data_IF_768001600850
#
_entry.id   IF_768001600850
#
_cell.length_a   1.000
_cell.length_b   1.000
_cell.length_c   1.000
_cell.angle_alpha   90.00
_cell.angle_beta   90.00
_cell.angle_gamma   90.00
#
_symmetry.space_group_name_H-M   'P 1'
#
loop_
_entity.id
_entity.type
_entity.pdbx_description
1 polymer ?
#
# COMPACT_ATOMS: atom_id res chain seq x y z
N UNK A 1 6.67 -22.55 11.09
CA UNK A 1 5.73 -23.29 10.03
C UNK A 1 6.54 -24.77 10.70
N UNK A 2 6.66 -25.20 11.61
CA UNK A 2 7.06 -26.67 12.00
C UNK A 2 6.26 -27.46 12.51
N UNK A 3 5.32 -26.83 13.52
CA UNK A 3 4.56 -27.60 14.45
C UNK A 3 3.18 -27.69 14.10
N UNK A 4 2.64 -27.57 12.19
CA UNK A 4 1.63 -28.18 11.86
C UNK A 4 2.10 -29.48 10.94
N UNK A 5 3.22 -30.41 10.94
CA UNK A 5 3.68 -31.58 10.74
C UNK A 5 2.89 -32.42 11.59
N UNK A 6 2.70 -32.20 12.35
CA UNK A 6 1.77 -33.47 13.61
C UNK A 6 0.68 -34.06 13.45
N UNK A 7 -0.29 -33.17 12.73
CA UNK A 7 -2.00 -33.31 12.61
C UNK A 7 -2.23 -33.75 11.35
N UNK A 8 -3.01 -34.21 11.31
CA UNK A 8 -3.58 -35.29 9.98
C UNK A 8 -2.40 -36.31 9.29
N UNK A 9 -1.69 -36.91 10.70
CA UNK A 9 -0.98 -38.52 10.16
C UNK A 9 -1.53 -39.16 10.20
N UNK A 10 -1.09 -40.22 9.42
CA UNK A 10 -1.50 -41.75 9.42
C UNK A 10 -0.58 -42.62 10.07
N UNK A 11 -0.31 -44.07 10.76
CA UNK A 11 0.94 -44.44 10.80
C UNK A 11 0.35 -46.26 9.89
N UNK A 12 -1.25 -45.87 9.49
CA UNK A 12 -1.45 -46.98 8.59
C UNK A 12 -0.60 -46.65 7.04
N UNK A 13 -0.67 -48.45 6.77
CA UNK A 13 0.17 -48.81 5.54
C UNK A 13 -0.83 -48.32 4.23
N UNK A 14 -1.52 -47.34 3.73
CA UNK A 14 -2.76 -46.78 3.24
C UNK A 14 -2.34 -47.19 1.43
N UNK A 15 -3.14 -48.33 0.84
CA UNK A 15 -3.47 -48.52 -0.42
C UNK A 15 -4.76 -47.87 -0.75
N UNK A 16 -4.76 -46.46 -0.59
CA UNK A 16 -6.20 -45.81 -0.93
C UNK A 16 -6.22 -44.99 -2.25
N UNK A 17 -7.15 -44.71 -2.77
CA UNK A 17 -7.20 -43.72 -3.96
C UNK A 17 -6.23 -42.39 -3.78
N UNK A 18 -5.94 -42.33 -2.57
CA UNK A 18 -5.65 -40.43 -2.22
C UNK A 18 -3.98 -41.04 -2.26
N UNK A 19 -3.80 -42.18 -1.75
CA UNK A 19 -1.89 -42.74 -2.32
C UNK A 19 -2.06 -43.06 -3.26
N UNK A 20 -2.54 -43.72 -4.11
CA UNK A 20 -2.39 -44.12 -5.65
C UNK A 20 -1.87 -43.14 -6.12
N UNK A 21 -3.16 -41.82 -6.31
CA UNK A 21 -3.16 -40.57 -6.18
C UNK A 21 -1.77 -39.77 -6.10
N UNK A 22 -1.55 -39.58 -5.41
CA UNK A 22 -0.22 -38.80 -4.81
C UNK A 22 1.02 -39.25 -4.95
N UNK A 23 1.22 -41.00 -5.02
CA UNK A 23 2.21 -41.53 -5.35
C UNK A 23 2.45 -41.11 -6.86
N UNK A 24 1.71 -41.00 -7.57
CA UNK A 24 1.56 -40.79 -9.24
C UNK A 24 2.15 -39.99 -9.53
N UNK A 25 1.66 -38.71 -8.77
CA UNK A 25 1.61 -36.82 -8.71
C UNK A 25 3.24 -36.77 -8.66
N UNK A 26 3.59 -36.92 -7.44
CA UNK A 26 4.99 -37.12 -6.95
C UNK A 26 5.91 -37.61 -7.85
N UNK A 27 5.53 -38.58 -8.43
CA UNK A 27 6.27 -39.61 -9.23
C UNK A 27 7.04 -39.00 -10.55
N UNK A 28 6.00 -37.59 -11.05
CA UNK A 28 5.98 -36.79 -12.69
C UNK A 28 6.10 -35.26 -12.51
N UNK A 29 5.46 -34.70 -10.54
CA UNK A 29 4.85 -33.36 -10.78
C UNK A 29 5.28 -32.94 -9.10
N UNK A 30 5.65 -31.67 -9.25
CA UNK A 30 5.77 -31.07 -7.96
C UNK A 30 4.56 -29.96 -7.65
N UNK A 31 3.31 -30.45 -6.95
CA UNK A 31 2.30 -29.33 -6.31
C UNK A 31 2.57 -28.71 -5.41
N UNK A 32 2.13 -27.07 -5.08
CA UNK A 32 2.33 -26.39 -3.90
C UNK A 32 0.78 -25.66 -4.04
N UNK A 33 1.05 -24.66 -2.90
CA UNK A 33 0.01 -23.91 -2.94
C UNK A 33 0.62 -22.29 -2.18
N UNK A 34 0.00 -21.28 -3.65
CA UNK A 34 0.50 -19.95 -3.19
C UNK A 34 -0.01 -19.39 -2.26
N UNK A 35 0.65 -19.19 -1.19
CA UNK A 35 -0.01 -18.57 0.23
C UNK A 35 -0.59 -17.30 -0.69
N UNK A 36 0.63 -16.38 -0.95
CA UNK A 36 0.23 -15.07 -1.57
C UNK A 36 -0.60 -15.06 -2.91
N UNK A 37 -0.77 -15.61 -4.10
CA UNK A 37 -1.60 -15.65 -5.05
C UNK A 37 -2.70 -16.21 -5.15
N UNK A 38 -2.79 -16.65 -3.87
CA UNK A 38 -3.60 -18.17 -3.13
C UNK A 38 -4.34 -19.16 -4.89
N UNK A 39 -3.21 -19.89 -5.28
CA UNK A 39 -3.37 -20.53 -6.66
C UNK A 39 -3.15 -21.74 -6.02
N UNK A 40 -3.01 -22.80 -6.97
CA UNK A 40 -2.46 -24.21 -7.09
C UNK A 40 -1.51 -24.25 -7.67
N UNK A 41 -0.28 -24.23 -7.79
CA UNK A 41 1.00 -24.78 -8.62
C UNK A 41 1.51 -25.62 -9.24
N UNK A 42 1.20 -26.12 -10.28
CA UNK A 42 2.08 -27.21 -10.51
C UNK A 42 3.62 -27.18 -11.31
N UNK A 43 4.51 -28.07 -11.72
CA UNK A 43 5.83 -28.30 -12.51
C UNK A 43 6.37 -29.86 -12.45
N UNK A 44 6.92 -29.91 -13.47
CA UNK A 44 7.16 -31.48 -13.57
C UNK A 44 8.72 -31.24 -12.93
N UNK A 45 8.84 -32.50 -12.24
CA UNK A 45 10.00 -32.80 -11.08
C UNK A 45 11.69 -32.38 -11.85
N UNK A 46 11.84 -31.95 -13.17
CA UNK A 46 12.69 -31.61 -14.08
C UNK A 46 12.22 -30.26 -14.46
N UNK A 47 11.48 -29.80 -14.49
CA UNK A 47 11.05 -28.21 -14.62
C UNK A 47 11.60 -27.31 -13.77
N UNK A 48 11.88 -26.14 -13.94
CA UNK A 48 12.41 -24.95 -12.98
C UNK A 48 11.01 -23.93 -13.04
N UNK A 49 10.58 -24.14 -13.66
CA UNK A 49 9.20 -23.09 -14.26
C UNK A 49 7.82 -23.85 -13.43
N UNK A 50 7.14 -22.70 -12.32
CA UNK A 50 5.60 -23.25 -12.11
C UNK A 50 4.60 -22.86 -13.16
N UNK A 51 3.91 -23.41 -12.96
CA UNK A 51 2.46 -23.04 -13.66
C UNK A 51 0.82 -23.13 -13.26
N UNK A 52 0.19 -22.35 -13.06
CA UNK A 52 -0.92 -22.23 -12.59
C UNK A 52 -1.25 -23.82 -12.78
N UNK A 53 -2.29 -24.66 -11.74
CA UNK A 53 -2.77 -25.99 -11.85
C UNK A 53 -4.12 -25.79 -12.42
N UNK A 54 -4.22 -26.79 -13.57
CA UNK A 54 -5.67 -27.00 -14.14
C UNK A 54 -6.21 -28.35 -13.14
N UNK A 55 -7.37 -28.34 -12.86
CA UNK A 55 -7.00 -29.30 -12.29
C UNK A 55 -7.97 -30.56 -13.26
N UNK A 56 -8.82 -29.76 -14.03
CA UNK A 56 -9.75 -30.36 -15.03
C UNK A 56 -8.51 -31.09 -16.34
N UNK A 57 -7.67 -30.79 -16.58
CA UNK A 57 -6.94 -31.25 -17.31
C UNK A 57 -5.91 -32.34 -16.60
N UNK A 58 -5.43 -31.98 -14.98
CA UNK A 58 -4.97 -33.22 -14.00
C UNK A 58 -5.96 -34.35 -13.96
N UNK A 59 -7.47 -34.33 -13.70
CA UNK A 59 -8.24 -34.82 -13.75
C UNK A 59 -8.13 -36.17 -15.27
N UNK A 60 -8.41 -35.59 -16.19
CA UNK A 60 -8.23 -35.98 -17.45
C UNK A 60 -6.69 -36.93 -17.41
N UNK A 61 -5.85 -36.40 -17.05
CA UNK A 61 -4.42 -37.69 -17.28
C UNK A 61 -4.61 -38.51 -16.25
N UNK A 62 -4.85 -38.33 -15.14
CA UNK A 62 -5.51 -39.16 -14.33
C UNK A 62 -6.31 -40.72 -14.79
N UNK A 63 -7.75 -40.13 -15.36
CA UNK A 63 -8.44 -41.09 -15.74
C UNK A 63 -7.18 -41.85 -16.88
N UNK A 64 -6.87 -41.19 -18.05
CA UNK A 64 -5.80 -41.72 -18.67
C UNK A 64 -4.96 -42.98 -18.30
N UNK A 65 -4.55 -42.63 -17.06
CA UNK A 65 -3.72 -43.38 -16.40
C UNK A 65 -4.01 -44.40 -15.37
N UNK A 66 -5.13 -44.51 -15.71
CA UNK A 66 -6.19 -45.86 -14.74
C UNK A 66 -6.04 -45.70 -13.06
N UNK A 67 -6.26 -44.44 -12.94
CA UNK A 67 -6.46 -43.91 -11.66
C UNK A 67 -7.85 -43.13 -12.16
N UNK A 68 -9.35 -43.96 -11.13
CA UNK A 68 -9.95 -43.36 -11.50
C UNK A 68 -10.54 -42.74 -9.92
N UNK A 69 -10.19 -41.53 -9.29
CA UNK A 69 -10.29 -40.64 -8.58
C UNK A 69 -11.46 -39.52 -8.62
N UNK A 70 -12.74 -39.75 -8.07
CA UNK A 70 -13.54 -38.77 -8.02
C UNK A 70 -13.18 -37.59 -8.40
N UNK A 71 -13.98 -36.69 -8.86
CA UNK A 71 -13.48 -35.15 -8.72
C UNK A 71 -13.47 -34.22 -7.67
N UNK A 72 -14.46 -34.43 -6.79
CA UNK A 72 -14.21 -34.29 -5.64
C UNK A 72 -13.30 -34.62 -4.60
N UNK A 73 -13.02 -35.91 -4.72
CA UNK A 73 -12.01 -36.57 -3.94
C UNK A 73 -10.42 -35.71 -4.44
N UNK A 74 -10.40 -35.83 -5.38
CA UNK A 74 -9.24 -34.76 -5.90
C UNK A 74 -9.31 -33.48 -5.52
N UNK A 75 -10.13 -32.64 -5.98
CA UNK A 75 -10.38 -31.36 -5.18
C UNK A 75 -10.05 -31.25 -3.21
N UNK A 76 -10.39 -32.40 -2.91
CA UNK A 76 -10.02 -32.82 -1.50
C UNK A 76 -8.55 -32.53 -0.79
N UNK A 77 -8.21 -33.67 -2.45
CA UNK A 77 -6.15 -33.89 -1.78
C UNK A 77 -5.74 -32.44 -2.50
N UNK A 78 -5.89 -31.83 -3.69
CA UNK A 78 -5.48 -30.38 -3.56
C UNK A 78 -5.87 -29.68 -2.85
N UNK A 79 -6.59 -29.69 -2.15
CA UNK A 79 -7.02 -28.52 -0.69
C UNK A 79 -6.42 -28.89 0.49
N UNK A 80 -5.93 -29.97 0.96
CA UNK A 80 -5.56 -30.43 1.79
C UNK A 80 -4.23 -30.26 1.93
N UNK A 81 -3.66 -30.46 3.48
CA UNK A 81 -1.92 -30.09 3.94
C UNK A 81 -1.42 -31.38 3.36
N UNK A 82 -1.76 -32.12 2.80
CA UNK A 82 -0.89 -32.79 2.02
C UNK A 82 -0.01 -31.71 0.61
N UNK A 83 -0.61 -31.22 0.18
CA UNK A 83 -0.14 -30.06 -0.28
C UNK A 83 1.09 -29.27 -0.11
N UNK A 84 2.44 -28.69 -0.26
CA UNK A 84 2.89 -28.12 0.48
C UNK A 84 2.87 -26.69 0.39
N UNK A 85 2.64 -25.74 0.70
CA UNK A 85 2.46 -24.46 1.10
C UNK A 85 3.53 -23.78 0.71
N UNK A 86 3.29 -22.43 0.05
CA UNK A 86 4.73 -21.58 -0.48
C UNK A 86 4.66 -20.25 -0.48
N UNK A 87 4.83 -19.08 0.12
CA UNK A 87 5.09 -17.81 0.03
C UNK A 87 6.21 -17.31 -0.98
N UNK A 88 5.68 -17.21 -1.60
CA UNK A 88 6.79 -16.45 -2.79
C UNK A 88 7.69 -14.84 -2.48
N UNK A 89 6.63 -14.24 -1.66
CA UNK A 89 7.61 -13.04 -0.91
C UNK A 89 8.73 -13.51 0.16
N UNK A 90 8.39 -13.92 1.26
CA UNK A 90 9.20 -14.78 2.24
C UNK A 90 9.86 -15.38 1.60
N UNK A 91 10.13 -16.50 0.69
CA UNK A 91 10.99 -17.25 -0.21
C UNK A 91 12.39 -16.81 -0.47
N UNK A 92 11.73 -15.06 -1.09
CA UNK A 92 12.44 -14.29 -2.03
C UNK A 92 13.48 -13.56 -0.59
N UNK A 93 12.92 -13.27 -0.10
CA UNK A 93 13.30 -12.46 1.04
C UNK A 93 14.72 -13.34 2.24
N UNK A 94 13.76 -13.84 2.47
CA UNK A 94 15.04 -15.57 2.97
C UNK A 94 16.25 -16.02 1.81
N UNK A 95 15.71 -16.04 0.59
CA UNK A 95 16.79 -16.05 -0.15
C UNK A 95 17.56 -15.39 -0.67
N UNK A 96 17.75 -13.88 -0.30
CA UNK A 96 18.94 -12.72 -0.33
C UNK A 96 19.78 -12.98 0.15
N UNK A 97 20.99 -12.65 -0.16
CA UNK A 97 22.30 -12.63 0.04
C UNK A 97 22.19 -11.79 1.36
N UNK A 98 23.36 -12.30 2.30
CA UNK A 98 23.15 -11.05 3.38
C UNK A 98 23.83 -9.37 3.31
N UNK A 99 23.52 -8.56 3.41
CA UNK A 99 23.92 -7.35 3.28
C UNK A 99 25.68 -6.86 3.37
N UNK A 100 26.10 -6.62 2.34
CA UNK A 100 27.88 -6.33 1.92
C UNK A 100 28.26 -5.32 2.47
N UNK A 101 27.44 -4.65 3.32
CA UNK A 101 27.95 -3.36 4.46
C UNK A 101 27.96 -1.85 2.99
N UNK A 102 27.78 -1.85 1.91
CA UNK A 102 27.64 -0.94 0.99
C UNK A 102 26.16 -0.18 1.27
N UNK A 103 25.98 1.39 1.02
CA UNK A 103 24.60 1.55 1.11
C UNK A 103 23.96 1.56 -0.42
N UNK A 104 23.72 0.49 -1.11
CA UNK A 104 22.88 0.71 -2.03
C UNK A 104 21.25 1.18 -1.73
N UNK A 105 20.66 1.10 -1.32
CA UNK A 105 19.28 2.82 -0.84
C UNK A 105 20.29 4.06 -1.25
N UNK A 106 21.20 4.21 -0.58
CA UNK A 106 21.48 5.45 -1.02
C UNK A 106 22.11 5.40 -2.37
N UNK A 107 22.79 4.81 -2.94
CA UNK A 107 23.37 4.46 -3.81
C UNK A 107 22.19 4.78 -5.73
N UNK A 108 20.55 3.45 -5.10
CA UNK A 108 19.44 3.84 -5.83
C UNK A 108 18.99 5.24 -5.57
N UNK A 109 18.85 5.73 -4.72
CA UNK A 109 18.08 7.36 -4.23
C UNK A 109 19.16 8.10 -5.55
N UNK A 110 20.71 7.66 -5.57
CA UNK A 110 21.49 9.14 -6.31
C UNK A 110 20.76 9.34 -8.08
N UNK A 111 20.26 8.87 -8.68
CA UNK A 111 19.76 8.51 -10.26
C UNK A 111 18.41 9.48 -10.14
N UNK A 112 17.86 9.84 -8.78
CA UNK A 112 17.20 10.61 -8.93
C UNK A 112 17.28 11.93 -8.20
N UNK A 113 17.06 13.30 -8.72
CA UNK A 113 17.05 14.71 -7.71
C UNK A 113 15.93 14.95 -7.15
N UNK A 114 15.74 15.38 -6.13
CA UNK A 114 14.39 16.07 -5.73
C UNK A 114 14.54 17.31 -5.10
N UNK A 115 13.67 17.78 -4.55
CA UNK A 115 13.42 19.69 -3.97
C UNK A 115 14.22 19.00 -2.56
N UNK A 116 14.57 18.41 -2.08
CA UNK A 116 15.49 17.67 -0.62
C UNK A 116 16.11 16.09 -0.84
N UNK A 117 17.36 15.75 -1.59
CA UNK A 117 17.32 14.66 -1.43
C UNK A 117 17.61 13.75 -0.22
N UNK A 118 18.40 14.52 0.76
CA UNK A 118 18.74 14.29 2.15
C UNK A 118 17.69 13.48 2.77
N UNK A 119 16.49 14.61 2.65
CA UNK A 119 14.81 14.18 3.27
C UNK A 119 14.51 12.86 2.41
N UNK A 120 14.50 12.88 0.94
CA UNK A 120 14.50 11.36 0.64
C UNK A 120 15.14 10.87 0.31
N UNK A 121 15.93 10.47 0.81
CA UNK A 121 16.84 9.37 0.81
C UNK A 121 16.84 8.75 2.80
N UNK A 122 16.47 9.47 3.61
CA UNK A 122 15.87 9.44 4.56
C UNK A 122 14.41 8.61 4.70
N UNK A 123 13.49 8.89 4.19
CA UNK A 123 12.53 8.31 4.13
C UNK A 123 12.50 6.97 3.26
N UNK A 124 13.11 7.00 1.87
CA UNK A 124 13.21 6.28 1.10
C UNK A 124 13.95 4.61 1.73
N UNK A 125 15.04 5.23 3.14
CA UNK A 125 15.85 3.71 3.94
C UNK A 125 14.55 3.43 4.58
N UNK A 126 13.74 4.13 5.54
CA UNK A 126 12.67 3.73 6.24
C UNK A 126 11.24 3.14 4.79
N UNK A 127 10.99 3.52 3.82
CA UNK A 127 9.71 3.17 3.77
C UNK A 127 10.43 1.96 2.85
N UNK A 128 11.36 1.32 2.66
CA UNK A 128 12.11 0.12 1.79
C UNK A 128 11.85 -1.14 3.37
N UNK A 129 12.54 -0.17 4.50
CA UNK A 129 12.48 -1.55 5.65
C UNK A 129 11.04 -1.27 6.14
N UNK A 130 9.87 -0.86 6.38
CA UNK A 130 8.83 -1.06 6.51
C UNK A 130 7.77 -1.76 5.90
N UNK A 131 8.27 -1.75 4.59
CA UNK A 131 8.07 -2.51 3.45
C UNK A 131 8.68 -4.21 3.49
N UNK A 132 9.65 -4.09 3.52
CA UNK A 132 10.18 -5.87 4.67
C UNK A 132 9.00 -6.08 5.40
N UNK A 133 9.36 -5.12 6.63
CA UNK A 133 8.07 -5.39 7.62
C UNK A 133 6.91 -6.22 7.27
N UNK A 134 6.24 -5.45 6.52
CA UNK A 134 5.03 -5.29 6.18
C UNK A 134 4.48 -6.35 5.66
N UNK A 135 5.95 -6.86 4.74
CA UNK A 135 5.35 -7.99 3.95
C UNK A 135 5.60 -9.26 4.57
N UNK A 136 6.50 -9.45 5.84
CA UNK A 136 6.84 -10.70 6.53
C UNK A 136 6.24 -10.78 7.75
N UNK A 137 5.83 -9.70 8.74
CA UNK A 137 5.40 -9.46 10.11
C UNK A 137 3.95 -9.63 10.07
N UNK A 138 3.53 -10.16 10.81
CA UNK A 138 2.11 -10.01 11.16
C UNK A 138 1.39 -8.83 11.74
N UNK A 139 0.66 -8.42 11.35
CA UNK A 139 0.06 -6.73 12.19
C UNK A 139 0.63 -5.64 11.95
N UNK A 140 2.28 -5.96 11.29
CA UNK A 140 3.09 -4.49 10.58
C UNK A 140 2.42 -3.85 9.22
N UNK A 141 2.56 -2.97 9.26
CA UNK A 141 1.89 -2.37 7.93
C UNK A 141 2.58 -1.27 7.68
N UNK A 142 3.08 -0.52 6.35
CA UNK A 142 3.97 0.46 6.19
C UNK A 142 2.30 1.77 5.62
N UNK A 143 2.45 2.55 6.78
CA UNK A 143 1.48 3.54 6.52
C UNK A 143 1.60 4.54 5.34
N UNK A 144 2.74 4.51 4.77
CA UNK A 144 2.95 5.67 4.24
C UNK A 144 3.17 4.93 2.92
N UNK A 145 2.74 6.37 1.72
CA UNK A 145 2.68 5.83 0.52
C UNK A 145 3.86 7.20 0.14
N UNK A 146 5.03 6.52 -0.69
CA UNK A 146 5.94 6.78 -1.06
C UNK A 146 5.65 7.60 -2.77
N UNK A 147 5.58 9.24 -2.48
CA UNK A 147 5.23 9.47 -3.97
C UNK A 147 5.93 10.47 -4.63
N UNK A 148 6.48 10.24 -5.78
CA UNK A 148 7.22 11.23 -6.80
C UNK A 148 6.25 11.97 -7.57
N UNK A 149 6.32 13.38 -7.04
CA UNK A 149 5.92 14.43 -8.49
C UNK A 149 7.21 15.32 -9.07
N UNK A 150 6.26 15.47 -10.25
CA UNK A 150 6.87 16.20 -11.36
C UNK A 150 6.19 16.84 -11.91
N UNK A 151 5.64 18.00 -12.89
CA UNK A 151 5.23 18.88 -13.80
C UNK A 151 5.72 18.57 -14.81
N UNK A 152 6.74 17.68 -15.55
CA UNK A 152 7.23 17.38 -16.71
C UNK A 152 6.79 15.88 -16.79
N UNK A 153 5.52 16.00 -17.54
CA UNK A 153 5.39 14.36 -18.35
C UNK A 153 6.72 13.55 -18.55
N UNK A 154 6.21 12.31 -18.96
CA UNK A 154 7.43 11.50 -19.48
C UNK A 154 9.20 11.59 -18.73
N UNK A 155 8.64 11.95 -17.31
CA UNK A 155 9.97 12.22 -16.44
C UNK A 155 10.51 10.91 -15.96
N UNK A 156 10.21 9.39 -16.01
CA UNK A 156 10.49 8.01 -15.76
C UNK A 156 10.28 7.94 -14.68
N UNK A 157 9.01 8.52 -13.34
CA UNK A 157 8.83 8.48 -12.37
C UNK A 157 8.11 6.72 -12.30
N UNK A 158 7.38 6.49 -12.87
CA UNK A 158 6.88 5.21 -12.66
C UNK A 158 7.43 4.05 -13.23
N UNK A 159 7.95 4.18 -14.45
CA UNK A 159 9.33 3.26 -14.36
C UNK A 159 10.37 3.16 -13.38
N UNK A 160 10.80 3.87 -12.78
CA UNK A 160 11.28 3.74 -11.55
C UNK A 160 10.99 3.33 -10.50
N UNK A 161 9.80 3.34 -9.98
CA UNK A 161 8.69 3.10 -9.21
C UNK A 161 8.76 1.22 -9.20
N UNK A 162 8.57 1.16 -10.43
CA UNK A 162 8.72 -0.33 -11.05
C UNK A 162 9.30 -1.09 -10.70
N UNK A 163 10.80 -0.27 -10.76
CA UNK A 163 12.17 -1.07 -10.46
C UNK A 163 11.90 -1.49 -9.08
N UNK A 164 11.57 -0.60 -8.34
CA UNK A 164 11.12 -1.43 -6.58
C UNK A 164 10.96 -3.18 -6.57
N UNK A 165 10.40 -3.44 -7.46
CA UNK A 165 9.79 -4.83 -7.67
C UNK A 165 10.93 -5.88 -8.11
N UNK A 166 11.60 -6.67 -7.76
CA UNK A 166 12.51 -7.27 -8.55
C UNK A 166 11.88 -8.47 -9.31
N UNK A 167 12.68 -8.79 -10.17
CA UNK A 167 12.05 -9.29 -11.65
C UNK A 167 11.80 -10.63 -11.24
N UNK A 168 11.81 -11.67 -10.27
CA UNK A 168 10.86 -12.96 -9.79
C UNK A 168 9.73 -11.95 -9.13
N UNK A 169 9.69 -11.03 -8.79
CA UNK A 169 8.29 -10.90 -7.90
C UNK A 169 7.10 -10.40 -8.73
N UNK A 170 7.51 -9.88 -9.98
CA UNK A 170 6.69 -8.88 -10.97
C UNK A 170 5.22 -9.11 -11.06
N UNK A 171 4.96 -10.41 -10.62
CA UNK A 171 3.01 -10.78 -10.64
C UNK A 171 3.00 -10.49 -9.17
N UNK A 172 3.75 -9.39 -8.55
CA UNK A 172 2.80 -8.83 -7.43
C UNK A 172 3.13 -7.53 -7.41
N UNK A 173 3.44 -6.82 -8.63
CA UNK A 173 3.01 -5.60 -8.55
C UNK A 173 1.38 -5.52 -9.52
N UNK A 174 0.69 -4.65 -8.11
CA UNK A 174 -0.67 -3.72 -9.29
C UNK A 174 -0.32 -2.24 -9.53
N UNK A 175 -0.83 -1.88 -10.24
CA UNK A 175 -0.68 -0.82 -11.08
C UNK A 175 -2.19 0.06 -11.05
N UNK A 176 -2.96 -0.88 -10.73
CA UNK A 176 -4.56 -0.17 -10.49
C UNK A 176 -4.87 -0.97 -9.37
N UNK A 177 -5.79 0.16 -9.06
CA UNK A 177 -6.75 -0.24 -7.45
C UNK A 177 -7.77 0.34 -7.80
N UNK A 178 -8.87 -0.18 -7.89
CA UNK A 178 -10.12 0.35 -8.14
C UNK A 178 -10.99 0.57 -6.08
N UNK A 179 -12.29 1.07 -5.90
CA UNK A 179 -12.78 0.76 -4.68
C UNK A 179 -13.48 -0.02 -4.19
N UNK A 180 -13.24 -1.44 -5.10
CA UNK A 180 -14.37 -2.30 -5.36
C UNK A 180 -14.19 -3.37 -3.69
N UNK A 181 -14.39 -4.10 -4.18
CA UNK A 181 -13.80 -5.42 -3.21
C UNK A 181 -12.62 -6.38 -3.75
N UNK A 182 -12.27 -6.58 -4.85
CA UNK A 182 -11.51 -7.35 -5.66
C UNK A 182 -9.96 -6.38 -5.47
N UNK A 183 -10.33 -4.97 -5.65
CA UNK A 183 -9.11 -4.24 -5.15
C UNK A 183 -8.59 -4.12 -3.76
N UNK A 184 -9.43 -4.64 -2.69
CA UNK A 184 -8.73 -5.18 -1.12
C UNK A 184 -8.31 -6.18 -1.64
N UNK A 185 -8.77 -7.26 -1.80
CA UNK A 185 -7.73 -8.28 -1.98
C UNK A 185 -6.43 -8.60 -2.79
N UNK A 186 -6.72 -7.20 -3.43
CA UNK A 186 -5.39 -6.86 -4.01
C UNK A 186 -3.79 -6.23 -2.83
N UNK A 187 -4.50 -6.03 -1.70
CA UNK A 187 -3.42 -5.45 -0.82
C UNK A 187 -2.98 -6.83 -0.10
N UNK A 188 -3.29 -7.70 -0.22
CA UNK A 188 -3.06 -9.49 -0.07
C UNK A 188 -2.19 -9.95 -0.42
N UNK A 189 -2.42 -9.75 -2.23
CA UNK A 189 -1.85 -10.45 -3.15
C UNK A 189 -0.55 -9.86 -3.76
N UNK A 190 -0.40 -8.46 -3.46
CA UNK A 190 0.92 -7.52 -3.59
C UNK A 190 1.85 -7.22 -3.21
N UNK A 191 2.95 -7.19 -3.35
CA UNK A 191 4.15 -6.69 -3.02
C UNK A 191 4.10 -5.06 -2.41
N UNK A 192 3.75 -4.34 -4.20
CA UNK A 192 3.74 -3.06 -4.15
C UNK A 192 2.50 -3.02 -4.74
N UNK A 193 1.72 -1.56 -4.12
CA UNK A 193 0.96 -0.97 -5.41
C UNK A 193 1.22 0.38 -5.79
N UNK A 194 1.42 0.23 -6.93
CA UNK A 194 2.22 1.35 -7.82
C UNK A 194 0.69 2.10 -8.27
N UNK A 195 0.43 3.53 -7.60
CA UNK A 195 -0.31 4.09 -7.53
C UNK A 195 -0.28 5.04 -8.73
N UNK A 196 -0.04 4.79 -9.88
CA UNK A 196 -0.03 5.84 -11.23
C UNK A 196 -0.87 6.70 -11.35
N UNK A 197 -0.26 7.99 -11.75
CA UNK A 197 -1.15 8.76 -12.26
C UNK A 197 -2.21 9.38 -10.93
N UNK A 198 -1.52 9.64 -9.48
CA UNK A 198 -2.78 9.77 -8.67
C UNK A 198 -3.25 11.41 -9.13
N UNK A 199 -3.19 12.35 -9.79
CA UNK A 199 -3.49 13.46 -10.08
C UNK A 199 -5.33 12.98 -10.85
N UNK A 200 -5.23 11.93 -11.69
CA UNK A 200 -6.70 11.63 -12.03
C UNK A 200 -7.63 11.17 -11.29
N UNK A 201 -6.94 10.26 -10.04
CA UNK A 201 -8.54 10.48 -9.09
C UNK A 201 -9.03 11.24 -8.64
N UNK A 202 -10.32 11.18 -8.22
CA UNK A 202 -11.49 11.99 -7.79
C UNK A 202 -11.24 12.21 -6.15
N UNK A 203 -11.35 12.96 -5.78
CA UNK A 203 -11.07 13.72 -4.39
C UNK A 203 -11.85 12.41 -3.52
N UNK A 204 -12.78 12.21 -3.83
CA UNK A 204 -13.09 10.52 -2.90
C UNK A 204 -12.67 9.30 -3.00
N UNK A 205 -11.64 9.06 -3.83
CA UNK A 205 -11.04 8.27 -4.45
C UNK A 205 -9.65 8.38 -3.55
N UNK A 206 -9.20 9.64 -3.28
CA UNK A 206 -7.50 9.64 -2.61
C UNK A 206 -8.17 9.59 -0.97
N UNK A 207 -9.36 10.05 -0.15
CA UNK A 207 -9.77 9.73 0.81
C UNK A 207 -10.08 8.09 0.81
N UNK A 208 -10.19 7.41 -0.13
CA UNK A 208 -10.46 5.93 0.03
C UNK A 208 -8.95 5.02 0.37
N UNK A 209 -8.36 5.38 -0.63
CA UNK A 209 -6.86 5.00 -0.88
C UNK A 209 -6.35 5.35 0.83
N UNK A 210 -6.24 6.52 1.13
CA UNK A 210 -5.98 6.88 2.69
C UNK A 210 -6.35 5.98 3.38
N UNK A 211 -7.44 5.35 3.09
CA UNK A 211 -8.63 3.84 4.30
C UNK A 211 -7.46 2.43 3.55
N UNK A 212 -7.34 2.98 2.68
CA UNK A 212 -6.40 1.84 2.55
C UNK A 212 -5.42 1.73 3.03
N UNK A 213 -4.28 2.49 2.88
CA UNK A 213 -3.53 2.66 3.03
C UNK A 213 -3.08 2.49 5.24
N UNK A 214 -4.41 2.06 5.27
CA UNK A 214 -4.26 2.88 6.98
C UNK A 214 -4.82 0.65 7.08
N UNK A 215 -5.31 -0.10 6.27
CA UNK A 215 -5.82 -1.20 6.65
C UNK A 215 -4.21 -1.86 6.76
N UNK A 216 -5.00 -2.70 8.28
CA UNK A 216 -3.66 -4.09 8.73
C UNK A 216 -4.06 -5.46 7.93
N UNK A 217 -5.72 -5.37 7.62
CA UNK A 217 -5.92 -7.07 7.16
C UNK A 217 -7.33 -6.85 6.61
N UNK A 218 -7.76 -7.60 5.74
CA UNK A 218 -8.91 -7.94 5.31
C UNK A 218 -9.99 -9.21 6.00
N UNK A 219 -11.03 -9.20 5.94
CA UNK A 219 -11.97 -10.32 6.64
C UNK A 219 -12.93 -10.66 5.18
N UNK A 220 -12.10 -11.40 4.29
CA UNK A 220 -13.25 -11.04 2.52
C UNK A 220 -13.33 -12.44 1.93
N UNK A 221 -14.48 -13.02 1.68
CA UNK A 221 -15.02 -14.31 1.00
C UNK A 221 -14.32 -14.15 -0.60
N UNK A 222 -13.17 -14.72 -0.62
CA UNK A 222 -12.47 -15.42 -2.27
C UNK A 222 -13.73 -16.02 -2.59
N UNK A 223 -13.38 -15.52 -4.28
CA UNK A 223 -14.56 -16.58 -5.01
C UNK A 223 -14.39 -17.88 -5.14
N UNK A 224 -13.50 -18.62 -4.81
CA UNK A 224 -13.42 -20.01 -4.62
C UNK A 224 -14.12 -20.21 -2.92
N UNK A 225 -14.02 -19.55 -2.00
CA UNK A 225 -13.93 -19.70 -0.80
C UNK A 225 -15.22 -19.91 -0.52
N UNK A 226 -15.77 -20.59 0.34
CA UNK A 226 -16.87 -21.17 1.18
C UNK A 226 -17.30 -20.56 2.15
N UNK A 227 -16.28 -19.40 2.75
CA UNK A 227 -16.44 -18.33 4.13
C UNK A 227 -15.57 -17.65 3.86
N UNK A 228 -15.48 -16.45 4.26
CA UNK A 228 -14.42 -15.11 4.71
C UNK A 228 -13.26 -15.76 5.53
N UNK A 229 -12.36 -15.28 4.33
CA UNK A 229 -10.86 -15.55 4.72
C UNK A 229 -10.26 -13.94 5.29
N UNK A 230 -9.81 -14.35 6.95
CA UNK A 230 -9.11 -13.33 7.20
C UNK A 230 -7.25 -13.68 6.80
N UNK A 231 -7.09 -11.80 6.14
CA UNK A 231 -6.25 -11.86 4.87
C UNK A 231 -5.13 -10.55 5.61
N UNK A 232 -3.94 -11.15 5.70
CA UNK A 232 -2.99 -9.90 6.25
C UNK A 232 -2.61 -9.36 4.98
N UNK A 233 -2.46 -7.55 5.19
CA UNK A 233 -1.96 -7.27 4.36
C UNK A 233 -0.39 -7.22 4.25
N UNK A 234 0.26 -7.09 3.37
CA UNK A 234 1.66 -7.52 2.80
C UNK A 234 1.92 -6.20 1.77
N UNK A 235 1.12 -5.38 1.75
CA UNK A 235 1.40 -4.32 0.47
C UNK A 235 1.96 -3.11 0.81
N UNK A 236 3.04 -2.11 0.11
CA UNK A 236 3.44 -1.78 0.35
C UNK A 236 3.13 -0.28 -0.85
N UNK A 237 2.58 0.48 -0.63
CA UNK A 237 2.27 1.78 -1.55
C UNK A 237 3.63 2.63 -1.97
N UNK A 238 3.28 2.51 -3.25
CA UNK A 238 4.03 3.85 -4.21
C UNK A 238 3.54 4.22 -4.69
N UNK A 239 3.61 6.33 -4.82
CA UNK A 239 2.68 6.07 -6.47
C UNK A 239 3.77 7.59 -6.76
N UNK A 240 3.04 8.12 -8.72
CA UNK A 240 3.50 9.51 -9.26
C UNK A 240 2.45 10.22 -9.61
N UNK A 241 2.89 11.38 -9.75
CA UNK A 241 1.71 12.25 -10.48
C UNK A 241 2.50 13.71 -10.81
N UNK A 242 1.42 13.64 -11.84
CA UNK A 242 1.88 14.91 -12.54
C UNK A 242 1.65 16.24 -12.37
N UNK A 243 0.91 16.00 -11.01
CA UNK A 243 -0.14 17.37 -10.66
C UNK A 243 0.92 17.75 -9.04
N UNK A 244 0.99 19.55 -8.62
CA UNK A 244 1.26 19.53 -7.82
C UNK A 244 -0.12 19.76 -6.80
N UNK A 245 -1.05 19.72 -6.90
CA UNK A 245 -2.39 19.93 -6.25
C UNK A 245 -3.42 19.17 -6.11
N UNK A 246 -3.20 17.83 -5.96
CA UNK A 246 -3.45 16.76 -5.80
C UNK A 246 -4.10 16.20 -4.11
N UNK A 247 -3.57 16.92 -3.27
CA UNK A 247 -3.78 16.69 -2.08
C UNK A 247 -5.16 17.49 -1.65
N UNK A 248 -5.96 17.03 -0.45
CA UNK A 248 -6.97 17.95 0.06
C UNK A 248 -6.93 17.49 1.64
N UNK A 249 -7.14 18.88 1.84
CA UNK A 249 -6.19 19.31 3.40
C UNK A 249 -7.33 18.48 4.53
N UNK A 250 -8.29 18.31 4.44
CA UNK A 250 -9.65 18.11 4.78
C UNK A 250 -9.10 16.56 6.28
N UNK A 251 -8.37 15.45 5.83
CA UNK A 251 -8.11 14.87 6.95
C UNK A 251 -6.54 14.35 6.84
N UNK A 252 -5.82 15.52 6.70
CA UNK A 252 -4.61 15.63 6.84
C UNK A 252 -3.56 14.83 6.23
N UNK A 253 -2.17 14.99 5.89
CA UNK A 253 -1.64 14.33 4.66
C UNK A 253 -0.35 13.37 5.06
N UNK A 254 -0.22 13.63 6.30
CA UNK A 254 0.66 12.21 6.92
C UNK A 254 1.57 11.02 6.09
N UNK A 255 -0.12 10.35 5.32
CA UNK A 255 0.18 9.22 4.82
C UNK A 255 1.16 9.41 3.77
N UNK A 256 1.03 10.44 3.41
CA UNK A 256 1.65 10.49 1.51
C UNK A 256 3.05 11.31 1.93
N UNK A 257 4.14 10.69 1.81
CA UNK A 257 5.68 11.30 2.04
C UNK A 257 5.75 11.72 0.14
N UNK A 258 5.83 12.88 -0.14
CA UNK A 258 6.11 13.33 -1.53
C UNK A 258 7.34 14.15 -1.40
N UNK A 259 7.73 14.15 -2.73
CA UNK A 259 8.90 14.60 -3.47
C UNK A 259 9.25 15.06 -4.62
N UNK A 260 9.20 16.23 -4.97
CA UNK A 260 9.31 16.53 -6.12
C UNK A 260 10.36 16.07 -7.38
N UNK A 261 10.32 15.81 -7.94
CA UNK A 261 11.45 15.42 -9.02
C UNK A 261 11.83 16.70 -9.61
N UNK A 262 13.24 17.35 -9.95
CA UNK A 262 13.20 18.16 -10.18
C UNK A 262 14.03 18.28 -11.62
N UNK A 263 14.45 17.09 -12.07
CA UNK A 263 15.13 16.89 -13.31
C UNK A 263 14.72 15.64 -13.60
N UNK A 264 15.34 15.41 -15.15
CA UNK A 264 14.67 13.87 -15.69
C UNK A 264 15.61 12.87 -14.65
N UNK A 265 14.89 11.58 -14.49
CA UNK A 265 15.36 10.51 -13.88
C UNK A 265 16.86 9.75 -14.80
N UNK A 266 17.59 9.22 -14.10
CA UNK A 266 18.78 8.98 -14.60
C UNK A 266 18.72 7.33 -14.76
N UNK A 267 18.09 7.04 -16.08
CA UNK A 267 18.05 5.85 -16.38
C UNK A 267 18.93 4.60 -16.03
N UNK A 268 19.88 4.95 -15.68
CA UNK A 268 21.29 4.03 -15.81
C UNK A 268 21.19 3.01 -14.84
N UNK A 269 20.29 3.53 -13.18
CA UNK A 269 19.51 2.47 -12.41
C UNK A 269 19.80 1.06 -12.89
N UNK A 270 18.86 1.31 -13.73
CA UNK A 270 18.37 0.16 -14.75
C UNK A 270 19.71 -1.20 -15.14
N UNK A 271 20.88 -0.21 -15.10
CA UNK A 271 21.94 -1.25 -15.75
C UNK A 271 23.12 -1.68 -14.52
N UNK A 272 23.02 -0.18 -13.61
CA UNK A 272 23.61 -0.44 -12.44
C UNK A 272 23.66 -0.84 -11.13
N UNK A 273 22.37 -0.46 -10.68
CA UNK A 273 21.39 -1.17 -9.57
C UNK A 273 20.94 -2.75 -9.62
N UNK A 274 21.49 -3.32 -8.85
CA UNK A 274 20.82 -4.54 -8.29
C UNK A 274 20.14 -4.56 -7.19
N UNK A 275 18.66 -4.54 -7.95
CA UNK A 275 17.39 -4.10 -6.43
C UNK A 275 17.47 -5.39 -5.68
N UNK A 276 18.05 -6.32 -5.74
CA UNK A 276 18.03 -7.48 -4.37
C UNK A 276 19.06 -7.20 -3.53
N UNK A 277 20.35 -6.34 -3.89
CA UNK A 277 21.07 -5.84 -2.51
C UNK A 277 20.29 -4.80 -2.30
N UNK A 278 19.81 -4.17 -2.69
CA UNK A 278 18.98 -2.76 -2.17
C UNK A 278 17.92 -3.40 -1.14
N UNK A 279 17.11 -4.61 -1.81
CA UNK A 279 16.05 -4.88 -0.66
C UNK A 279 16.83 -5.94 0.72
N UNK A 280 18.08 -6.48 0.49
CA UNK A 280 19.39 -6.68 1.44
C UNK A 280 19.51 -6.19 2.17
N UNK A 281 19.95 -5.31 2.08
CA UNK A 281 19.92 -3.85 2.71
C UNK A 281 19.04 -3.97 3.69
N UNK A 282 17.52 -3.60 3.06
CA UNK A 282 16.24 -3.25 3.78
C UNK A 282 15.76 -4.30 5.12
N UNK A 283 16.56 -5.27 4.54
CA UNK A 283 16.02 -6.43 5.37
C UNK A 283 16.56 -6.57 6.60
N UNK A 284 18.17 -6.31 6.50
CA UNK A 284 19.11 -5.91 7.62
C UNK A 284 18.39 -4.78 8.31
N UNK A 285 18.27 -3.92 7.63
CA UNK A 285 17.85 -2.54 8.47
C UNK A 285 16.81 -3.21 9.35
N UNK A 286 15.88 -3.87 8.58
CA UNK A 286 14.04 -4.69 9.43
C UNK A 286 14.77 -5.51 10.74
N UNK A 287 15.78 -6.42 10.59
CA UNK A 287 15.85 -7.19 11.54
C UNK A 287 17.21 -7.60 12.19
N UNK A 288 18.50 -6.77 11.49
CA UNK A 288 20.07 -7.08 12.45
C UNK A 288 20.05 -5.83 12.35
N UNK A 289 19.84 -5.09 12.33
CA UNK A 289 20.60 -3.47 12.17
C UNK A 289 20.50 -3.01 13.88
N UNK A 290 21.02 -2.97 14.82
CA UNK A 290 20.72 -2.32 15.94
C UNK A 290 20.75 -0.82 16.04
N UNK A 291 19.41 -0.87 16.90
CA UNK A 291 18.58 0.61 17.20
C UNK A 291 18.34 1.40 16.12
N UNK A 292 18.27 0.95 14.65
CA UNK A 292 17.59 1.21 13.54
C UNK A 292 15.86 1.40 14.30
N UNK A 293 14.98 2.64 14.28
CA UNK A 293 14.09 2.68 14.27
C UNK A 293 13.14 3.21 12.57
N UNK A 294 12.31 2.24 12.03
CA UNK A 294 11.93 2.45 10.83
C UNK A 294 10.40 3.51 10.95
N UNK A 295 10.18 3.66 11.57
CA UNK A 295 8.83 4.38 12.19
C UNK A 295 9.43 5.98 11.97
N UNK A 296 8.12 6.68 11.68
CA UNK A 296 8.78 8.06 12.03
C UNK A 296 8.47 9.15 12.78
N UNK A 297 9.30 9.85 13.43
CA UNK A 297 9.46 10.81 14.20
C UNK A 297 8.20 11.91 14.73
N UNK A 298 7.91 12.48 15.91
CA UNK A 298 6.79 13.70 15.37
C UNK A 298 7.48 15.00 14.48
N UNK A 299 8.76 14.93 14.62
CA UNK A 299 9.47 16.33 14.04
C UNK A 299 9.40 15.45 12.56
N UNK A 300 9.51 13.99 11.97
CA UNK A 300 9.41 13.65 10.71
C UNK A 300 8.10 13.58 10.36
N UNK A 301 6.95 13.86 11.05
CA UNK A 301 5.45 13.80 10.63
C UNK A 301 5.27 16.02 10.29
N UNK A 302 5.80 16.45 11.11
CA UNK A 302 5.79 17.79 11.19
C UNK A 302 6.51 18.40 9.63
N UNK A 303 7.51 18.11 9.46
CA UNK A 303 8.38 18.43 8.46
C UNK A 303 7.90 17.43 7.09
N UNK A 304 7.12 16.30 6.99
CA UNK A 304 6.20 15.71 6.14
C UNK A 304 5.42 16.96 6.00
N UNK A 305 4.39 17.03 7.03
CA UNK A 305 2.91 18.07 6.81
C UNK A 305 3.72 19.38 6.17
N UNK A 306 4.66 19.90 6.58
CA UNK A 306 5.15 21.36 5.58
C UNK A 306 4.83 20.97 4.68
N UNK A 307 6.12 19.34 4.28
CA UNK A 307 6.47 19.52 2.30
C UNK A 307 4.95 19.31 1.90
N UNK A 308 4.01 18.83 2.53
CA UNK A 308 2.90 18.24 1.73
C UNK A 308 1.94 19.52 1.56
N UNK A 309 2.16 20.83 2.41
CA UNK A 309 1.07 22.24 2.11
C UNK A 309 1.32 22.57 0.67
N UNK A 310 2.80 22.06 -0.43
CA UNK A 310 2.61 22.69 -1.62
C UNK A 310 1.92 21.98 -2.89
N UNK A 311 1.76 20.86 -1.98
CA UNK A 311 1.06 19.93 -2.88
C UNK A 311 -0.49 19.73 -2.52
N UNK A 312 -1.01 20.72 -1.75
CA UNK A 312 -2.47 20.85 -1.41
C UNK A 312 -3.20 22.18 -1.66
N UNK A 313 -4.06 21.49 -1.91
CA UNK A 313 -5.14 22.70 -2.82
C UNK A 313 -6.17 22.90 -1.96
N UNK A 314 -6.69 24.48 -1.33
CA UNK A 314 -7.13 24.67 -0.65
C UNK A 314 -8.82 24.34 -1.38
N UNK A 315 -9.79 24.14 -0.49
CA UNK A 315 -11.28 23.70 -0.39
C UNK A 315 -11.66 25.56 -1.25
N UNK A 316 -12.55 25.46 -1.88
CA UNK A 316 -13.28 26.56 -2.11
C UNK A 316 -14.01 27.56 -1.06
N UNK A 317 -14.36 27.03 0.51
CA UNK A 317 -14.56 27.21 1.45
C UNK A 317 -13.67 28.04 2.24
N UNK A 318 -12.33 27.07 2.41
CA UNK A 318 -11.11 27.34 2.56
C UNK A 318 -10.40 29.31 1.76
N UNK A 319 -10.95 29.16 0.63
CA UNK A 319 -9.92 30.25 0.00
C UNK A 319 -11.22 31.61 0.09
N UNK A 320 -12.45 30.96 0.21
CA UNK A 320 -13.23 32.60 0.97
C UNK A 320 -13.40 32.47 2.12
N UNK A 321 -12.83 31.92 2.89
CA UNK A 321 -12.57 32.19 4.12
C UNK A 321 -11.22 33.06 4.34
N UNK A 322 -9.97 32.24 4.10
CA UNK A 322 -8.79 33.11 3.78
C UNK A 322 -9.18 34.63 3.11
N UNK A 323 -9.93 34.90 2.10
CA UNK A 323 -10.46 36.04 1.43
C UNK A 323 -10.45 37.21 2.32
N UNK A 324 -12.01 36.61 3.20
CA UNK A 324 -12.48 37.99 3.74
C UNK A 324 -12.60 37.36 5.33
N UNK A 325 -11.26 36.20 5.68
CA UNK A 325 -11.77 36.64 7.23
C UNK A 325 -10.23 35.94 8.17
N UNK A 326 -10.35 36.94 9.44
CA UNK A 326 -8.79 36.27 10.11
C UNK A 326 -9.40 36.05 11.54
N UNK A 327 -8.95 35.41 12.26
CA UNK A 327 -8.95 35.29 13.75
C UNK A 327 -9.36 36.14 14.65
N UNK A 328 -9.99 36.20 15.68
CA UNK A 328 -10.30 37.54 16.21
C UNK A 328 -10.22 36.83 17.98
N UNK A 329 -10.15 37.25 18.66
CA UNK A 329 -10.36 37.21 19.96
C UNK A 329 -11.22 37.64 20.67
N UNK A 330 -12.55 38.89 20.15
CA UNK A 330 -13.22 39.74 20.73
C UNK A 330 -14.41 38.22 20.32
N UNK A 331 -15.08 38.03 21.73
CA UNK A 331 -16.47 37.53 21.80
C UNK A 331 -17.91 37.86 20.75
N UNK A 332 -17.65 39.40 20.93
CA UNK A 332 -18.38 40.05 19.90
C UNK A 332 -18.46 39.65 18.44
N UNK A 333 -17.47 39.26 18.01
CA UNK A 333 -17.20 38.51 16.96
C UNK A 333 -17.76 36.95 16.49
N UNK A 334 -18.25 37.02 17.62
CA UNK A 334 -18.83 34.71 17.27
C UNK A 334 -19.44 34.79 16.14
N UNK A 335 -19.08 34.40 15.47
CA UNK A 335 -20.11 33.34 14.18
C UNK A 335 -20.22 32.22 14.52
N UNK A 336 -21.08 31.31 14.47
CA UNK A 336 -21.18 30.23 13.70
C UNK A 336 -20.99 29.48 12.24
N UNK A 337 -20.53 28.41 12.34
CA UNK A 337 -20.50 28.01 10.66
C UNK A 337 -21.27 28.24 9.60
N UNK A 338 -22.26 28.40 9.88
CA UNK A 338 -23.67 28.29 9.32
C UNK A 338 -24.22 30.02 9.22
N UNK A 339 -23.53 30.49 10.00
CA UNK A 339 -23.42 32.38 10.42
C UNK A 339 -22.41 32.96 8.80
N UNK A 340 -21.10 32.23 9.20
CA UNK A 340 -19.93 32.84 8.21
C UNK A 340 -20.56 32.15 6.62
N UNK A 341 -20.98 30.90 6.53
CA UNK A 341 -21.87 30.54 5.37
C UNK A 341 -22.44 31.76 4.53
N UNK A 342 -23.53 31.72 5.57
CA UNK A 342 -24.61 32.81 4.74
C UNK A 342 -23.70 34.07 4.35
N UNK A 343 -23.11 34.55 5.27
CA UNK A 343 -22.12 35.85 4.74
C UNK A 343 -21.93 35.30 3.20
N UNK A 344 -20.72 34.73 3.49
CA UNK A 344 -19.90 34.12 2.50
C UNK A 344 -20.94 33.63 0.62
N UNK A 345 -22.34 33.02 1.08
CA UNK A 345 -23.29 32.66 0.23
C UNK A 345 -23.72 33.84 -0.34
N UNK A 346 -23.52 35.09 -0.65
CA UNK A 346 -24.13 36.71 -0.59
C UNK A 346 -22.97 36.44 -2.16
N UNK A 347 -22.37 36.02 -2.45
CA UNK A 347 -21.67 35.94 -3.08
C UNK A 347 -22.35 35.25 -5.03
N UNK A 348 -22.99 34.26 -4.37
CA UNK A 348 -23.32 33.50 -5.84
C UNK A 348 -22.65 32.57 -5.52
N UNK A 349 -22.33 31.81 -4.71
CA UNK A 349 -21.69 30.48 -4.66
C UNK A 349 -22.44 29.71 -3.99
N UNK A 350 -22.45 28.34 -3.87
CA UNK A 350 -23.05 27.46 -3.22
C UNK A 350 -22.16 26.59 -2.42
N UNK A 351 -21.85 26.95 -0.95
CA UNK A 351 -21.19 26.40 0.00
C UNK A 351 -22.01 25.61 0.73
N UNK A 352 -20.52 24.57 1.33
CA UNK A 352 -21.48 23.48 2.76
C UNK A 352 -20.93 24.27 3.71
N UNK A 353 -22.18 24.32 4.43
CA UNK A 353 -21.54 24.60 6.38
C UNK A 353 -20.42 23.80 6.94
N UNK A 354 -20.45 22.77 6.34
CA UNK A 354 -19.70 21.29 7.10
C UNK A 354 -17.88 21.53 6.93
N UNK A 355 -18.06 22.21 5.85
CA UNK A 355 -17.05 22.29 5.13
C UNK A 355 -16.16 23.77 5.31
N UNK A 356 -17.24 25.04 5.51
CA UNK A 356 -16.90 26.09 6.07
C UNK A 356 -16.16 26.08 7.87
N UNK A 357 -17.05 24.68 8.79
CA UNK A 357 -16.41 24.45 10.07
C UNK A 357 -15.16 23.85 9.89
N UNK A 358 -14.79 23.04 8.99
CA UNK A 358 -14.10 22.22 8.63
C UNK A 358 -12.58 22.74 8.51
N UNK A 359 -12.43 24.24 7.24
CA UNK A 359 -11.97 25.11 6.78
C UNK A 359 -11.07 26.00 7.76
N UNK A 360 -12.20 26.49 8.53
CA UNK A 360 -11.96 27.48 10.10
C UNK A 360 -11.09 26.75 11.04
N UNK A 361 -11.57 25.25 11.25
CA UNK A 361 -10.03 24.47 12.11
C UNK A 361 -9.02 24.09 11.39
N UNK A 362 -8.99 24.19 10.26
CA UNK A 362 -7.87 24.44 9.01
C UNK A 362 -6.78 25.16 9.95
N UNK A 363 -7.28 26.65 9.48
CA UNK A 363 -6.94 27.71 9.81
C UNK A 363 -6.84 28.37 11.31
N UNK A 364 -6.85 27.16 12.22
CA UNK A 364 -6.80 27.26 13.63
C UNK A 364 -7.18 28.65 14.22
N UNK A 365 -8.64 29.12 13.95
CA UNK A 365 -9.76 30.15 13.82
C UNK A 365 -10.20 29.41 15.75
N UNK A 366 -10.53 30.40 16.88
CA UNK A 366 -10.61 30.12 18.10
C UNK A 366 -11.77 29.65 18.25
N UNK A 367 -11.96 28.40 18.45
CA UNK A 367 -13.43 27.67 18.65
C UNK A 367 -13.76 27.65 19.73
N UNK A 368 -14.98 28.34 20.18
CA UNK A 368 -15.75 28.62 21.51
C UNK A 368 -17.22 28.33 21.80
N UNK A 369 -17.22 27.86 23.11
CA UNK A 369 -19.13 27.94 23.08
C UNK A 369 -19.28 29.28 23.56
N UNK A 370 -20.57 30.01 23.05
CA UNK A 370 -20.97 31.05 23.53
C UNK A 370 -21.89 31.19 25.12
N UNK A 371 -21.82 31.90 26.05
CA UNK A 371 -22.21 31.92 27.23
C UNK A 371 -23.38 31.65 27.20
N UNK A 372 -23.97 33.04 26.36
CA UNK A 372 -25.38 33.38 26.83
C UNK A 372 -26.15 32.06 25.52
N UNK A 373 -25.76 31.84 23.97
CA UNK A 373 -26.78 31.30 23.27
C UNK A 373 -26.43 29.96 23.83
N UNK A 374 -24.91 29.07 24.18
CA UNK A 374 -24.93 27.65 24.86
C UNK A 374 -24.82 26.97 23.00
N UNK A 375 -24.25 27.86 22.38
CA UNK A 375 -23.81 27.20 21.10
C UNK A 375 -22.58 27.14 20.56
N UNK A 376 -21.84 25.99 20.09
CA UNK A 376 -20.25 26.27 19.13
C UNK A 376 -20.05 27.22 18.26
N UNK A 377 -19.17 27.99 18.05
CA UNK A 377 -18.84 28.84 16.82
C UNK A 377 -17.36 29.13 17.03
N UNK A 378 -17.17 29.65 16.17
CA UNK A 378 -15.74 30.63 16.02
C UNK A 378 -15.62 32.29 16.39
N UNK A 379 -14.65 32.60 16.70
CA UNK A 379 -14.49 34.40 16.70
C UNK A 379 -13.58 34.38 15.37
N UNK A 380 -14.06 35.56 14.94
CA UNK A 380 -13.66 35.52 13.77
C UNK A 380 -14.50 37.09 13.06
N UNK A 381 -13.11 37.90 12.41
CA UNK A 381 -13.60 39.03 11.88
C UNK A 381 -13.24 39.46 10.70
N UNK A 382 -14.07 40.12 9.75
CA UNK A 382 -13.71 40.39 8.40
C UNK A 382 -12.22 41.38 8.37
N UNK A 383 -11.53 40.85 7.57
CA UNK A 383 -9.98 41.55 6.90
C UNK A 383 -10.28 43.10 6.41
N UNK A 384 -9.66 43.37 7.22
CA UNK A 384 -9.70 44.92 6.74
C UNK A 384 -9.44 45.13 5.12
N UNK A 385 -9.92 45.61 4.10
CA UNK A 385 -9.03 45.85 2.67
C UNK A 385 -8.25 47.18 3.11
N UNK A 386 -7.30 47.43 3.00
CA UNK A 386 -6.50 48.74 2.29
C UNK A 386 -6.85 48.78 0.91
#
# INVERSE_FOLDING_TARGET
MEEDKMLYQTGAVSKTIFDRTLKYLNSKYSLRFNTISLEFEIKRSLDKKWSSLNLSSLYIELIQSGIDIPVNKLEILVRSHLIDQYNPISEYFESLKEWDGEDHIKNFCSYVKTNDDNAFLYHMEKWFTRSVLCALEKEKINKHCLVLANTIQNSGKSTYLRFFVPRKLMNYLSEDIGLDKDSRIKLCKNLIINLDELSILARADINSLKAFISKTHINERLPYARKAEYLERICSFVGSTNKTDFLTDESGSVRWIIFEVTEKINFNYSLEIDIDKVWAQAYFNAYKRKGFNPELTLSDISENERRNERFTQMTLEQEMINKFYEPSDNLEEFKTATEVMMDLSTQGIRLNHLKIGRALSSFKFPRVKHPQRQIYGYLIQLKTTD
#
